data_IF_408927580821
#
_entry.id   IF_408927580821
#
_cell.length_a   1.000
_cell.length_b   1.000
_cell.length_c   1.000
_cell.angle_alpha   90.00
_cell.angle_beta   90.00
_cell.angle_gamma   90.00
#
_symmetry.space_group_name_H-M   'P 1'
#
loop_
_entity.id
_entity.type
_entity.pdbx_description
1 polymer ?
#
# COMPACT_ATOMS: atom_id res chain seq x y z
N UNK A 1 -3.72 -20.27 -10.09
CA UNK A 1 -3.24 -21.67 -9.36
C UNK A 1 -3.85 -20.95 -7.91
N UNK A 2 -4.25 -21.92 -6.99
CA UNK A 2 -4.63 -21.76 -5.73
C UNK A 2 -3.38 -21.38 -4.67
N UNK A 3 -2.15 -20.75 -5.20
CA UNK A 3 -1.26 -20.17 -4.82
C UNK A 3 -1.27 -18.64 -4.59
N UNK A 4 -1.59 -18.09 -5.85
CA UNK A 4 -1.95 -16.49 -6.15
C UNK A 4 -3.20 -16.08 -5.27
N UNK A 5 -4.18 -17.24 -4.85
CA UNK A 5 -5.59 -16.40 -3.90
C UNK A 5 -4.77 -16.71 -2.34
N UNK A 6 -4.14 -17.17 -1.98
CA UNK A 6 -3.55 -17.13 -1.03
C UNK A 6 -2.63 -16.20 -0.22
N UNK A 7 -1.35 -15.95 -1.35
CA UNK A 7 -0.71 -15.03 -1.14
C UNK A 7 -1.52 -13.37 -1.41
N UNK A 8 -2.44 -13.04 -1.95
CA UNK A 8 -3.66 -12.00 -2.11
C UNK A 8 -4.26 -11.96 -1.31
N UNK A 9 -4.72 -13.10 -0.48
CA UNK A 9 -5.06 -12.97 0.98
C UNK A 9 -4.09 -12.91 2.00
N UNK A 10 -2.59 -12.89 1.94
CA UNK A 10 -2.08 -13.06 2.79
C UNK A 10 -1.51 -11.08 3.01
N UNK A 11 -1.44 -10.46 1.81
CA UNK A 11 -1.22 -9.14 1.35
C UNK A 11 -2.86 -8.28 2.04
N UNK A 12 -4.48 -8.94 1.74
CA UNK A 12 -5.15 -8.47 3.12
C UNK A 12 -5.13 -8.00 4.34
N UNK A 13 -4.34 -9.33 5.00
CA UNK A 13 -4.09 -9.30 6.57
C UNK A 13 -3.11 -8.24 6.66
N UNK A 14 -2.18 -8.10 5.90
CA UNK A 14 -1.34 -6.80 6.18
C UNK A 14 -2.08 -5.39 5.81
N UNK A 15 -2.81 -5.18 5.13
CA UNK A 15 -3.66 -4.46 4.48
C UNK A 15 -4.50 -3.96 6.24
N UNK A 16 -5.29 -5.13 6.65
CA UNK A 16 -6.07 -5.34 7.99
C UNK A 16 -5.27 -4.76 9.04
N UNK A 17 -4.36 -4.93 9.23
CA UNK A 17 -3.10 -4.49 10.34
C UNK A 17 -2.85 -3.15 10.31
N UNK A 18 -2.41 -2.63 8.85
CA UNK A 18 -2.37 -1.32 8.66
C UNK A 18 -3.79 0.26 8.76
N UNK A 19 -4.60 -1.00 8.35
CA UNK A 19 -6.47 0.28 8.34
C UNK A 19 -6.36 0.10 10.27
N UNK A 20 -6.32 -0.93 10.87
CA UNK A 20 -6.02 -1.26 12.19
C UNK A 20 -5.66 0.11 12.84
N UNK A 21 -4.23 0.16 12.76
CA UNK A 21 -2.96 0.93 13.07
C UNK A 21 -3.90 1.67 13.33
N UNK A 22 -4.10 2.38 12.39
CA UNK A 22 -4.72 3.87 11.36
C UNK A 22 -6.22 4.52 12.02
N UNK A 23 -6.42 3.41 11.79
CA UNK A 23 -8.11 4.12 12.73
C UNK A 23 -8.20 3.59 14.09
N UNK A 24 -7.33 4.60 14.93
CA UNK A 24 -7.66 4.90 16.41
C UNK A 24 -8.76 5.09 16.97
N UNK A 25 -8.86 4.24 18.54
CA UNK A 25 -10.45 4.35 19.05
C UNK A 25 -10.36 5.73 19.46
N UNK A 26 -9.27 6.71 19.52
CA UNK A 26 -9.87 8.06 20.00
C UNK A 26 -9.58 9.12 18.84
N UNK A 27 -8.69 9.04 17.86
CA UNK A 27 -8.69 9.73 16.06
C UNK A 27 -8.25 8.79 15.00
N UNK A 28 -9.10 8.89 14.11
CA UNK A 28 -8.19 8.26 12.89
C UNK A 28 -6.17 8.92 12.71
N UNK A 29 -5.52 8.10 12.33
CA UNK A 29 -4.40 8.75 12.24
C UNK A 29 -3.83 9.29 10.97
N UNK A 30 -3.33 10.11 10.59
CA UNK A 30 -2.73 10.84 9.38
C UNK A 30 -1.37 9.80 8.75
N UNK A 31 -0.15 9.11 9.81
CA UNK A 31 0.66 8.24 9.89
C UNK A 31 0.62 7.27 10.51
N UNK A 32 2.07 6.33 10.41
CA UNK A 32 1.68 4.79 10.84
C UNK A 32 2.28 5.19 12.85
N UNK A 33 3.19 6.52 13.11
CA UNK A 33 3.65 6.82 13.87
C UNK A 33 2.42 8.17 14.62
N UNK A 34 2.60 8.33 15.92
CA UNK A 34 2.14 9.80 16.21
C UNK A 34 2.81 10.81 16.49
N UNK A 35 4.31 10.70 15.97
CA UNK A 35 4.81 11.96 15.57
C UNK A 35 4.81 12.31 14.46
N UNK A 36 4.03 11.98 13.25
CA UNK A 36 4.01 12.33 12.27
C UNK A 36 4.27 11.49 11.15
N UNK A 37 4.83 11.92 9.97
CA UNK A 37 5.59 11.08 9.26
C UNK A 37 7.24 10.87 9.61
N UNK A 38 7.37 9.84 9.59
CA UNK A 38 8.73 8.74 9.40
C UNK A 38 8.86 7.34 8.44
N UNK A 39 10.18 6.98 8.64
CA UNK A 39 10.50 5.93 8.33
C UNK A 39 9.94 4.82 8.11
N UNK A 40 8.91 4.65 8.81
CA UNK A 40 7.83 3.83 8.68
C UNK A 40 7.05 4.07 7.68
N UNK A 41 6.60 5.55 7.65
CA UNK A 41 5.83 5.19 6.39
C UNK A 41 6.34 4.98 5.06
N UNK A 42 7.45 5.51 5.06
CA UNK A 42 8.37 5.21 3.75
C UNK A 42 8.73 3.85 3.33
N UNK A 43 8.78 3.25 4.46
CA UNK A 43 9.16 1.29 4.77
C UNK A 43 7.77 0.05 3.56
N UNK A 44 6.66 0.99 4.78
CA UNK A 44 5.48 0.41 4.65
C UNK A 44 4.87 0.96 3.61
N UNK A 45 4.85 2.28 2.72
CA UNK A 45 4.61 2.96 2.00
C UNK A 45 5.22 2.38 0.81
N UNK A 46 6.11 1.85 0.51
CA UNK A 46 7.06 1.37 -0.34
C UNK A 46 6.45 -0.38 -0.36
N UNK A 47 5.81 -1.40 0.69
CA UNK A 47 5.63 -2.67 0.35
C UNK A 47 3.96 -2.51 0.18
N UNK A 48 3.33 -1.61 0.46
CA UNK A 48 1.87 -0.90 -0.16
C UNK A 48 1.94 -0.76 -1.81
N UNK A 49 2.80 0.01 -2.17
CA UNK A 49 3.38 0.17 -3.94
C UNK A 49 3.44 -0.82 -4.19
N UNK A 50 4.00 -1.84 -4.05
CA UNK A 50 4.08 -2.96 -4.46
C UNK A 50 2.77 -4.08 -4.67
N UNK A 51 2.16 -3.52 -3.24
CA UNK A 51 0.98 -4.39 -2.98
C UNK A 51 -0.18 -3.99 -3.53
N UNK A 52 -0.25 -3.27 -4.37
CA UNK A 52 -1.02 -2.77 -5.12
C UNK A 52 -1.83 -3.35 -6.12
N UNK A 53 -0.51 -4.18 -6.62
CA UNK A 53 -0.52 -4.71 -8.01
C UNK A 53 -1.18 -5.70 -8.03
N UNK A 54 -1.48 -6.19 -6.56
CA UNK A 54 -2.08 -7.45 -6.29
C UNK A 54 -3.44 -7.53 -5.74
N UNK A 55 -3.95 -6.56 -4.90
CA UNK A 55 -4.56 -6.18 -4.07
C UNK A 55 -5.05 -4.67 -4.34
N UNK A 56 -6.44 -4.51 -4.65
CA UNK A 56 -6.74 -3.34 -4.41
C UNK A 56 -6.95 -2.75 -3.07
N UNK A 57 -6.52 -2.10 -2.48
CA UNK A 57 -6.77 -1.16 -1.35
C UNK A 57 -7.77 -0.27 -1.09
N UNK A 58 -8.71 0.01 -1.90
CA UNK A 58 -10.08 0.85 -1.72
C UNK A 58 -10.42 0.19 -0.50
N UNK A 59 -10.80 -0.97 -0.37
CA UNK A 59 -11.87 -1.77 0.65
C UNK A 59 -11.29 -1.11 2.03
N UNK A 60 -9.83 -0.56 2.26
CA UNK A 60 -9.64 -0.18 3.49
C UNK A 60 -9.50 1.26 3.56
N UNK A 61 -10.39 2.12 4.28
CA UNK A 61 -10.72 3.14 4.15
C UNK A 61 -9.38 4.30 4.41
N UNK A 62 -9.26 3.89 5.69
CA UNK A 62 -7.61 4.63 6.78
C UNK A 62 -6.40 4.09 5.75
N UNK A 63 -6.11 3.25 5.13
CA UNK A 63 -5.23 2.63 4.57
C UNK A 63 -4.98 3.58 3.17
N UNK A 64 -5.96 3.65 2.32
CA UNK A 64 -6.73 4.30 0.94
C UNK A 64 -6.06 5.61 0.92
N UNK A 65 -6.63 6.62 2.35
CA UNK A 65 -6.31 7.53 3.03
C UNK A 65 -4.59 8.36 3.17
N UNK A 66 -4.14 7.07 3.87
CA UNK A 66 -2.70 7.22 4.47
C UNK A 66 -1.88 7.00 3.07
N UNK A 67 -2.47 6.41 2.28
CA UNK A 67 -1.06 6.29 1.09
C UNK A 67 -1.40 7.14 0.36
N UNK A 68 -2.72 7.87 0.08
CA UNK A 68 -2.96 8.85 -0.80
C UNK A 68 -1.84 10.07 -0.35
N UNK A 69 -2.05 10.06 0.77
CA UNK A 69 -1.18 11.52 1.36
C UNK A 69 0.36 11.21 1.40
N UNK A 70 0.71 10.19 1.64
CA UNK A 70 2.23 9.80 1.62
C UNK A 70 2.92 9.87 0.31
N UNK A 71 1.68 9.55 -0.75
CA UNK A 71 2.19 9.59 -1.74
C UNK A 71 2.16 11.13 -2.78
N UNK A 72 1.40 11.67 -2.36
CA UNK A 72 1.31 13.00 -3.01
C UNK A 72 2.78 14.28 -2.32
N UNK A 73 3.45 13.00 -1.80
CA UNK A 73 4.45 14.25 -1.16
C UNK A 73 5.88 14.66 -2.56
N UNK A 74 6.24 15.89 -2.96
CA UNK A 74 7.18 15.85 -4.22
C UNK A 74 8.45 14.50 -4.08
N UNK A 75 9.06 14.17 -2.67
CA UNK A 75 10.20 13.23 -2.84
C UNK A 75 9.76 11.65 -2.95
N UNK A 76 8.15 11.12 -2.81
CA UNK A 76 7.56 10.20 -3.39
C UNK A 76 7.58 10.15 -4.63
N UNK A 77 7.05 11.28 -6.12
CA UNK A 77 7.41 11.63 -7.27
C UNK A 77 8.65 11.46 -8.02
N UNK A 78 9.61 11.81 -6.96
CA UNK A 78 10.77 12.33 -7.60
C UNK A 78 11.23 10.98 -7.22
N UNK A 79 11.25 9.87 -6.27
CA UNK A 79 11.38 8.39 -6.39
C UNK A 79 10.57 7.18 -7.19
N UNK A 80 10.10 7.67 -7.84
CA UNK A 80 9.43 7.18 -8.96
C UNK A 80 10.38 6.69 -10.09
N UNK A 81 10.31 5.10 -10.62
CA UNK A 81 11.12 4.80 -11.84
C UNK A 81 10.78 6.19 -13.05
N UNK A 82 11.81 6.48 -13.71
CA UNK A 82 12.01 7.57 -14.68
C UNK A 82 11.15 6.63 -15.96
N UNK A 83 10.79 7.54 -16.88
CA UNK A 83 10.14 7.22 -17.92
C UNK A 83 10.88 6.41 -18.72
N UNK A 84 10.42 5.37 -19.13
CA UNK A 84 11.27 4.13 -19.96
C UNK A 84 12.07 3.26 -19.28
N UNK A 85 12.40 3.54 -17.81
CA UNK A 85 12.93 2.56 -17.05
C UNK A 85 11.93 1.19 -17.57
N UNK A 86 12.98 -0.18 -16.86
CA UNK A 86 12.69 -1.48 -17.32
C UNK A 86 12.02 -1.56 -15.39
N UNK A 87 10.12 -1.68 -15.88
CA UNK A 87 9.82 -2.23 -14.33
C UNK A 87 9.34 -3.25 -14.15
N UNK A 88 9.89 -3.62 -12.73
CA UNK A 88 9.17 -4.69 -11.82
C UNK A 88 8.43 -5.60 -12.34
N UNK A 89 7.06 -4.97 -12.50
CA UNK A 89 6.11 -5.06 -12.82
C UNK A 89 5.51 -4.33 -13.84
N UNK A 90 5.07 -5.49 -14.87
CA UNK A 90 4.78 -4.93 -16.00
C UNK A 90 3.12 -4.26 -16.10
N UNK A 91 2.17 -4.79 -15.63
CA UNK A 91 0.81 -4.37 -15.43
C UNK A 91 1.15 -4.00 -13.99
N UNK A 92 -0.21 -2.89 -14.16
CA UNK A 92 -0.96 -2.07 -13.36
C UNK A 92 -1.58 -3.00 -12.33
N UNK A 93 -2.11 -4.14 -12.87
CA UNK A 93 -2.82 -4.78 -12.04
C UNK A 93 -3.12 -6.30 -12.32
N UNK A 94 -2.86 -7.25 -11.83
CA UNK A 94 -2.62 -8.93 -11.59
C UNK A 94 -4.19 -9.61 -11.03
N UNK A 95 -4.98 -9.90 -11.85
CA UNK A 95 -5.96 -10.36 -11.56
C UNK A 95 -5.95 -11.96 -10.85
N UNK A 96 -6.51 -12.22 -9.51
CA UNK A 96 -6.28 -13.41 -9.12
C UNK A 96 -7.02 -14.06 -10.14
N UNK A 97 -6.18 -15.12 -10.47
CA UNK A 97 -6.50 -16.44 -11.51
C UNK A 97 -7.62 -17.24 -10.34
N UNK A 98 -8.95 -16.97 -11.26
CA UNK A 98 -10.10 -17.74 -10.18
C UNK A 98 -10.21 -19.05 -11.30
N UNK A 99 -9.38 -19.57 -12.21
CA UNK A 99 -9.64 -21.25 -12.27
C UNK A 99 -10.10 -21.23 -13.64
#
# INVERSE_FOLDING_TARGET
PVVMKLEAARIGKCLDAIEARLSTPVENRDHLLTSGFTAADIAVGQAVYMARHFVRIEPWAEVSSWYDRITARPAFEAALPPEGAELLYEREFYEVWNG
#
